data_IF_087493764220
#
_entry.id   IF_087493764220
#
_cell.length_a   1.000
_cell.length_b   1.000
_cell.length_c   1.000
_cell.angle_alpha   90.00
_cell.angle_beta   90.00
_cell.angle_gamma   90.00
#
_symmetry.space_group_name_H-M   'P 1'
#
loop_
_entity.id
_entity.type
_entity.pdbx_description
1 polymer ?
#
# COMPACT_ATOMS: atom_id res chain seq x y z
N UNK A 1 -10.73 0.49 7.93
CA UNK A 1 -11.31 -0.98 7.80
C UNK A 1 -10.17 -2.02 8.05
N UNK A 2 -10.73 -3.08 8.68
CA UNK A 2 -10.19 -4.15 8.63
C UNK A 2 -10.40 -4.96 7.34
N UNK A 3 -9.65 -5.75 6.61
CA UNK A 3 -9.74 -6.46 5.70
C UNK A 3 -9.00 -7.91 5.59
N UNK A 4 -9.90 -9.05 4.92
CA UNK A 4 -9.00 -9.80 4.55
C UNK A 4 -8.45 -10.41 3.30
N UNK A 5 -7.59 -9.93 2.85
CA UNK A 5 -6.87 -10.06 1.29
C UNK A 5 -6.97 -11.48 1.08
N UNK A 6 -6.94 -12.37 1.89
CA UNK A 6 -6.77 -13.86 1.39
C UNK A 6 -8.41 -14.64 1.06
N UNK A 7 -9.49 -14.07 1.74
CA UNK A 7 -11.24 -14.06 1.46
C UNK A 7 -11.65 -12.82 0.27
N UNK A 8 -10.42 -11.96 0.35
CA UNK A 8 -11.01 -10.43 -0.63
C UNK A 8 -12.19 -9.67 0.24
N UNK A 9 -12.53 -10.29 1.57
CA UNK A 9 -13.48 -9.84 2.29
C UNK A 9 -13.30 -8.55 3.12
N UNK A 10 -14.19 -7.36 3.87
CA UNK A 10 -13.57 -6.58 4.95
C UNK A 10 -14.70 -7.84 6.20
N UNK A 11 -13.23 -7.52 7.41
CA UNK A 11 -13.68 -8.24 8.49
C UNK A 11 -14.88 -7.85 8.75
N UNK A 12 -15.84 -8.62 9.37
CA UNK A 12 -17.22 -8.60 9.94
C UNK A 12 -17.06 -9.33 11.49
N UNK A 13 -17.98 -9.22 12.73
CA UNK A 13 -17.63 -9.82 13.98
C UNK A 13 -18.06 -11.00 13.59
N UNK A 14 -17.97 -11.43 12.60
CA UNK A 14 -18.49 -13.25 11.77
C UNK A 14 -17.54 -14.05 11.52
N UNK A 15 -16.22 -12.71 10.63
CA UNK A 15 -15.24 -13.71 10.03
C UNK A 15 -14.15 -14.58 10.64
N UNK A 16 -14.03 -15.66 10.79
CA UNK A 16 -13.34 -16.50 11.10
C UNK A 16 -11.57 -16.37 10.88
N UNK A 17 -10.60 -15.98 10.20
CA UNK A 17 -9.79 -15.57 9.94
C UNK A 17 -8.97 -14.41 11.85
N UNK A 18 -7.94 -15.65 11.44
CA UNK A 18 -7.26 -14.81 12.94
C UNK A 18 -6.90 -13.65 12.29
N UNK A 19 -6.97 -12.42 13.61
CA UNK A 19 -7.02 -10.86 13.32
C UNK A 19 -5.60 -10.55 13.00
N UNK A 20 -4.42 -11.53 13.12
CA UNK A 20 -2.82 -11.19 12.52
C UNK A 20 -3.05 -11.30 10.87
N UNK A 21 -4.04 -12.05 10.45
CA UNK A 21 -4.02 -12.02 8.88
C UNK A 21 -5.09 -10.74 8.29
N UNK A 22 -5.46 -10.39 9.47
CA UNK A 22 -6.72 -9.03 9.14
C UNK A 22 -5.08 -8.17 9.15
N UNK A 23 -5.68 -7.08 7.76
CA UNK A 23 -4.98 -5.57 7.32
C UNK A 23 -5.86 -4.61 7.72
N UNK A 24 -5.14 -3.50 8.02
CA UNK A 24 -6.07 -2.05 7.62
C UNK A 24 -5.97 -1.44 6.61
N UNK A 25 -7.03 -1.35 5.77
CA UNK A 25 -6.91 -0.38 4.73
C UNK A 25 -8.05 0.38 4.22
N UNK A 26 -7.96 1.48 3.97
CA UNK A 26 -8.57 2.69 3.30
C UNK A 26 -9.13 2.08 1.80
N UNK A 27 -10.90 2.17 1.88
CA UNK A 27 -11.73 1.10 0.54
C UNK A 27 -10.62 1.26 -0.90
N UNK A 28 -10.35 2.36 -0.94
CA UNK A 28 -9.75 3.06 -2.46
C UNK A 28 -8.90 1.99 -2.40
N UNK A 29 -7.27 2.23 -1.17
CA UNK A 29 -6.15 0.92 -1.18
C UNK A 29 -6.71 -0.75 -1.74
N UNK A 30 -7.81 -1.11 -1.68
CA UNK A 30 -8.00 -2.42 -1.58
C UNK A 30 -7.24 -3.17 -2.50
N UNK A 31 -7.66 -2.56 -3.92
CA UNK A 31 -6.49 -3.25 -5.21
C UNK A 31 -5.59 -3.04 -4.89
N UNK A 32 -4.65 -2.69 -3.95
CA UNK A 32 -3.22 -2.43 -4.30
C UNK A 32 -2.65 -3.64 -3.47
N UNK A 33 -3.38 -3.74 -2.26
CA UNK A 33 -3.15 -4.90 -0.83
C UNK A 33 -3.82 -6.38 -1.69
N UNK A 34 -4.46 -6.40 -2.72
CA UNK A 34 -5.01 -7.61 -3.38
C UNK A 34 -4.00 -8.13 -4.18
N UNK A 35 -3.39 -7.23 -4.94
CA UNK A 35 -2.33 -7.45 -6.04
C UNK A 35 -1.07 -7.77 -5.03
N UNK A 36 -0.65 -7.38 -4.32
CA UNK A 36 0.38 -7.05 -3.55
C UNK A 36 1.01 -8.65 -2.93
N UNK A 37 -0.79 -8.92 -1.76
CA UNK A 37 -0.78 -10.14 -1.47
C UNK A 37 -0.64 -11.29 -2.40
N UNK A 38 -1.71 -11.15 -3.41
CA UNK A 38 -1.42 -12.16 -4.65
C UNK A 38 0.03 -12.03 -4.73
N UNK A 39 1.25 -11.71 -4.55
CA UNK A 39 2.35 -11.67 -4.98
C UNK A 39 3.65 -12.30 -3.62
N UNK A 40 2.97 -12.38 -2.66
CA UNK A 40 3.71 -12.02 -1.47
C UNK A 40 2.81 -13.80 -0.67
N UNK A 41 1.77 -14.09 -0.76
CA UNK A 41 1.09 -14.73 -0.08
C UNK A 41 1.04 -14.71 1.16
N UNK A 42 0.31 -15.89 2.22
CA UNK A 42 0.04 -15.77 3.28
C UNK A 42 1.21 -15.68 4.26
N UNK A 43 3.06 -15.66 3.87
CA UNK A 43 3.83 -16.32 4.70
C UNK A 43 4.67 -14.44 4.74
N UNK A 44 4.26 -13.70 4.37
CA UNK A 44 5.52 -12.23 4.42
C UNK A 44 4.77 -11.50 5.39
N UNK A 45 3.66 -11.90 6.17
CA UNK A 45 3.19 -11.22 7.40
C UNK A 45 2.41 -9.82 7.06
N UNK A 46 1.94 -9.14 7.66
CA UNK A 46 0.81 -7.69 7.29
C UNK A 46 1.56 -7.32 6.72
N UNK A 47 0.50 -6.73 5.33
CA UNK A 47 0.73 -6.14 4.67
C UNK A 47 -0.50 -4.89 4.26
N UNK A 48 -0.37 -4.02 4.83
CA UNK A 48 -1.32 -2.19 5.17
C UNK A 48 -1.10 -1.37 3.69
N UNK A 49 -2.64 -0.95 3.59
CA UNK A 49 -2.59 0.44 2.55
C UNK A 49 -3.63 1.20 2.92
N UNK A 50 -3.33 2.58 3.17
CA UNK A 50 -4.00 3.50 3.97
C UNK A 50 -3.65 4.71 2.77
N UNK A 51 -4.80 6.12 2.46
CA UNK A 51 -4.40 6.93 2.31
C UNK A 51 -4.96 7.86 3.15
N UNK A 52 -4.69 9.10 3.08
CA UNK A 52 -5.00 9.75 4.05
C UNK A 52 -4.99 11.81 3.15
N UNK A 53 -6.50 12.28 2.94
CA UNK A 53 -6.65 13.52 2.76
C UNK A 53 -6.85 14.88 3.96
N UNK A 54 -5.76 15.61 4.01
CA UNK A 54 -5.36 16.65 4.98
C UNK A 54 -5.53 18.05 4.77
N UNK A 55 -7.02 18.52 4.85
CA UNK A 55 -7.09 20.21 3.94
C UNK A 55 -5.86 21.35 4.81
N UNK A 56 -5.47 22.11 4.25
CA UNK A 56 -4.49 22.92 4.16
C UNK A 56 -5.06 24.04 5.19
N UNK A 57 -5.34 24.40 6.24
CA UNK A 57 -5.45 25.30 7.45
C UNK A 57 -5.33 26.53 6.65
N UNK A 58 -4.60 27.12 6.04
CA UNK A 58 -4.32 28.61 5.16
C UNK A 58 -5.17 28.82 3.82
N UNK A 59 -5.96 27.69 3.79
CA UNK A 59 -6.03 27.84 2.37
C UNK A 59 -7.66 27.11 2.09
N UNK A 60 -8.37 27.48 1.05
CA UNK A 60 -10.19 26.85 0.90
C UNK A 60 -9.82 25.63 -0.09
N UNK A 61 -8.71 25.48 -1.01
CA UNK A 61 -8.89 24.80 -2.29
C UNK A 61 -7.44 23.73 -2.30
N UNK A 62 -6.60 23.78 -1.16
CA UNK A 62 -5.58 22.47 -1.17
C UNK A 62 -5.66 22.01 -0.23
N UNK A 63 -5.49 20.86 -0.42
CA UNK A 63 -5.06 19.25 0.42
C UNK A 63 -3.89 18.39 0.21
N UNK A 64 -3.70 18.03 1.22
CA UNK A 64 -2.19 16.97 1.11
C UNK A 64 -2.97 15.61 1.14
N UNK A 65 -2.54 14.87 -0.27
CA UNK A 65 -3.01 14.10 -0.09
C UNK A 65 -1.80 13.04 0.56
N UNK A 66 -1.97 11.53 0.95
CA UNK A 66 -0.80 10.49 1.52
C UNK A 66 -1.29 9.10 1.12
N UNK A 67 -0.35 8.73 0.64
CA UNK A 67 -0.73 7.35 0.15
C UNK A 67 0.60 6.52 0.97
N UNK A 68 -0.12 5.44 1.88
CA UNK A 68 1.51 4.81 2.53
C UNK A 68 0.61 3.55 2.16
N UNK A 69 1.96 2.08 1.71
CA UNK A 69 1.58 1.28 1.44
C UNK A 69 2.77 0.43 2.54
N UNK A 70 2.68 -0.13 3.66
CA UNK A 70 3.46 -1.13 4.81
C UNK A 70 3.61 -2.45 4.03
N UNK A 71 4.81 -2.59 3.69
CA UNK A 71 5.36 -4.05 3.29
C UNK A 71 6.12 -4.76 4.80
N UNK A 72 5.80 -6.10 4.96
CA UNK A 72 7.00 -5.94 5.65
C UNK A 72 8.35 -6.39 5.79
N UNK A 73 8.84 -5.85 6.76
CA UNK A 73 10.04 -5.14 6.71
C UNK A 73 11.41 -5.99 6.50
N UNK A 74 11.26 -7.56 6.96
CA UNK A 74 12.57 -8.28 7.43
C UNK A 74 13.34 -9.04 6.23
N UNK A 75 12.06 -9.19 5.04
CA UNK A 75 12.44 -9.73 3.94
C UNK A 75 11.76 -9.79 2.15
N UNK A 76 11.31 -8.72 2.22
CA UNK A 76 10.17 -8.26 0.93
C UNK A 76 11.26 -7.72 0.39
N UNK A 77 11.82 -8.42 -1.50
CA UNK A 77 12.75 -7.79 -2.30
C UNK A 77 12.15 -6.79 -3.07
N UNK A 78 12.53 -5.69 -2.46
CA UNK A 78 11.54 -4.76 -2.67
C UNK A 78 12.59 -4.32 -4.40
N UNK A 79 13.46 -4.07 -4.31
CA UNK A 79 14.38 -3.93 -5.42
C UNK A 79 13.78 -4.73 -7.04
N UNK A 80 12.96 -5.83 -6.47
CA UNK A 80 12.60 -6.61 -7.94
C UNK A 80 11.17 -5.96 -8.31
N UNK A 81 10.30 -4.82 -7.66
CA UNK A 81 9.61 -4.26 -7.94
C UNK A 81 9.96 -3.28 -9.42
N UNK A 82 11.37 -2.95 -9.12
CA UNK A 82 11.85 -1.97 -10.17
C UNK A 82 11.36 -0.59 -10.30
N UNK A 83 11.53 0.27 -11.44
CA UNK A 83 11.13 2.03 -10.76
C UNK A 83 9.31 2.07 -10.64
N UNK A 84 9.44 2.87 -9.36
CA UNK A 84 8.00 3.56 -9.42
C UNK A 84 7.60 4.27 -10.02
N UNK A 85 6.23 4.57 -9.77
CA UNK A 85 6.05 5.63 -10.79
C UNK A 85 5.79 7.02 -9.98
N UNK A 86 5.89 8.08 -10.79
CA UNK A 86 6.20 9.06 -10.57
C UNK A 86 5.96 9.40 -9.12
N UNK A 87 6.57 10.21 -8.17
CA UNK A 87 5.78 10.74 -6.66
C UNK A 87 5.88 9.38 -6.13
N UNK A 88 6.04 8.35 -6.29
CA UNK A 88 6.25 7.14 -4.81
C UNK A 88 7.44 7.25 -4.80
N UNK A 89 7.80 6.75 -3.49
CA UNK A 89 9.10 6.54 -2.68
C UNK A 89 9.08 5.42 -1.85
N UNK A 90 10.43 4.95 -1.37
CA UNK A 90 10.78 4.00 -0.75
C UNK A 90 11.33 4.53 0.81
N UNK A 91 11.05 4.52 1.74
CA UNK A 91 11.39 4.13 2.85
C UNK A 91 11.55 3.27 3.71
N UNK A 92 12.87 3.51 3.94
CA UNK A 92 13.36 2.27 4.71
C UNK A 92 14.21 2.90 5.88
N UNK A 93 13.03 2.89 7.11
CA UNK A 93 13.11 3.35 8.20
C UNK A 93 13.53 2.29 9.28
N UNK A 94 14.84 2.42 9.87
CA UNK A 94 15.38 1.55 11.49
C UNK A 94 15.28 2.70 12.67
N UNK A 95 13.30 3.06 12.41
CA UNK A 95 14.18 4.18 13.72
C UNK A 95 13.04 4.25 15.15
N UNK A 96 12.08 2.95 14.97
CA UNK A 96 11.39 2.77 15.95
C UNK A 96 11.97 2.82 17.21
N UNK A 97 11.53 2.99 18.57
CA UNK A 97 12.78 2.76 19.51
C UNK A 97 12.70 1.28 19.92
N UNK A 98 11.78 0.48 19.68
CA UNK A 98 12.46 -1.15 19.60
C UNK A 98 13.52 -1.47 18.14
N UNK A 99 13.89 -0.46 17.53
CA UNK A 99 14.68 -0.79 16.23
C UNK A 99 14.02 -1.68 15.29
N UNK A 100 12.80 -1.85 15.04
CA UNK A 100 12.38 -2.39 13.84
C UNK A 100 12.45 -2.47 13.07
N UNK A 101 12.98 -2.36 11.70
CA UNK A 101 13.21 -1.72 10.46
C UNK A 101 11.41 -1.57 9.88
N UNK A 102 11.24 -0.68 9.06
CA UNK A 102 9.90 -0.45 8.80
C UNK A 102 10.09 -0.32 7.18
N UNK A 103 9.53 -1.02 6.38
CA UNK A 103 9.96 -0.68 4.64
C UNK A 103 8.36 -0.32 4.77
N UNK A 104 7.92 1.07 4.13
CA UNK A 104 6.71 1.59 3.32
C UNK A 104 7.40 2.32 2.47
N UNK A 105 6.34 2.03 1.51
CA UNK A 105 6.05 2.87 -0.12
C UNK A 105 5.10 3.88 0.42
N UNK A 106 5.24 5.17 0.05
CA UNK A 106 4.32 6.69 -0.15
C UNK A 106 4.75 7.08 -1.20
N UNK A 107 3.82 7.55 -1.19
CA UNK A 107 3.17 9.14 -2.11
C UNK A 107 2.45 9.83 -1.26
N UNK A 108 3.15 11.05 -1.58
CA UNK A 108 2.88 12.39 -1.11
C UNK A 108 2.55 13.51 -2.25
N UNK A 109 1.43 13.98 -1.89
CA UNK A 109 1.30 15.49 -3.00
C UNK A 109 0.42 16.45 -2.49
N UNK A 110 0.54 17.73 -2.51
CA UNK A 110 -0.01 19.08 -2.42
C UNK A 110 -1.22 18.87 -3.93
N UNK A 111 -2.31 18.70 -3.84
CA UNK A 111 -3.21 18.99 -4.69
C UNK A 111 -4.39 20.24 -4.70
N UNK A 112 -4.25 21.21 -5.43
CA UNK A 112 -5.12 22.51 -5.31
C UNK A 112 -6.51 21.80 -6.06
N UNK A 113 -7.26 22.38 -5.29
CA UNK A 113 -8.50 22.27 -6.58
C UNK A 113 -9.21 23.56 -7.00
N UNK A 114 -9.10 22.87 -8.42
CA UNK A 114 -9.14 24.26 -9.27
C UNK A 114 -10.57 24.26 -9.98
N UNK A 115 -11.58 23.61 -9.43
CA UNK A 115 -13.34 23.57 -9.76
C UNK A 115 -13.37 22.23 -10.65
N UNK A 116 -12.60 21.67 -11.31
CA UNK A 116 -13.09 20.31 -12.33
C UNK A 116 -13.19 19.61 -11.57
N UNK A 117 -11.69 18.88 -10.62
CA UNK A 117 -11.42 17.45 -10.42
C UNK A 117 -11.29 17.70 -8.49
N UNK A 118 -11.98 16.97 -8.26
CA UNK A 118 -12.42 16.73 -6.58
C UNK A 118 -10.84 15.94 -5.98
N UNK A 119 -10.50 16.32 -4.68
CA UNK A 119 -9.71 15.55 -4.44
C UNK A 119 -9.80 13.88 -4.55
N UNK A 120 -10.83 13.64 -3.97
CA UNK A 120 -11.48 12.07 -3.98
C UNK A 120 -11.05 11.62 -5.65
N UNK A 121 -11.09 12.01 -6.94
CA UNK A 121 -10.92 11.61 -7.97
C UNK A 121 -9.40 12.03 -8.51
N UNK A 122 -8.99 12.41 -7.63
CA UNK A 122 -7.02 12.71 -7.16
C UNK A 122 -6.53 11.31 -6.96
N UNK A 123 -7.29 11.08 -5.64
CA UNK A 123 -6.66 9.85 -4.88
C UNK A 123 -6.98 8.55 -5.90
N UNK A 124 -8.10 8.79 -5.98
CA UNK A 124 -8.80 7.22 -7.17
C UNK A 124 -7.80 6.90 -8.28
N UNK A 125 -7.03 8.16 -8.84
CA UNK A 125 -5.82 8.23 -10.00
C UNK A 125 -4.23 7.88 -9.71
N UNK A 126 -4.30 8.16 -8.55
CA UNK A 126 -2.97 7.90 -7.76
C UNK A 126 -3.08 6.75 -7.63
N UNK A 127 -4.16 6.00 -7.10
CA UNK A 127 -4.49 4.67 -6.38
C UNK A 127 -3.99 3.91 -7.66
N UNK A 128 -5.04 3.94 -9.16
CA UNK A 128 -5.44 3.38 -9.82
C UNK A 128 -4.00 3.24 -10.87
N UNK A 129 -2.98 4.46 -10.61
CA UNK A 129 -1.87 4.26 -11.14
C UNK A 129 -0.91 3.56 -10.88
N UNK A 130 -1.08 3.06 -9.11
CA UNK A 130 -0.09 2.47 -8.58
C UNK A 130 -0.43 0.74 -9.06
N UNK A 131 -1.78 0.62 -9.20
CA UNK A 131 -2.68 -0.50 -9.21
C UNK A 131 -2.00 -1.63 -10.51
N UNK A 132 -2.57 -0.34 -11.93
CA UNK A 132 -1.40 -0.48 -13.07
C UNK A 132 -0.18 -0.85 -13.49
N UNK A 133 0.82 -0.18 -12.36
CA UNK A 133 2.01 -0.49 -12.14
C UNK A 133 2.03 -1.72 -11.74
N UNK A 134 1.49 -2.29 -10.56
CA UNK A 134 1.80 -3.53 -10.17
C UNK A 134 1.01 -4.11 -11.48
N UNK A 135 0.27 -4.51 -11.98
CA UNK A 135 -0.38 -5.47 -13.30
C UNK A 135 0.91 -5.56 -14.27
N UNK A 136 1.59 -4.10 -14.97
CA UNK A 136 2.56 -4.53 -15.83
C UNK A 136 3.91 -3.93 -15.48
N UNK A 137 4.51 -3.75 -14.70
CA UNK A 137 5.64 -3.42 -14.84
C UNK A 137 6.46 -3.95 -13.73
N UNK A 138 6.30 -5.25 -13.37
CA UNK A 138 7.58 -6.12 -12.14
C UNK A 138 6.97 -7.72 -13.20
N UNK A 139 8.24 -8.56 -12.48
CA UNK A 139 7.76 -10.19 -13.22
C UNK A 139 7.27 -10.85 -11.71
N UNK A 140 5.98 -11.00 -11.51
CA UNK A 140 5.20 -11.48 -10.43
C UNK A 140 6.50 -12.87 -10.37
N UNK A 141 6.54 -14.04 -11.53
CA UNK A 141 7.28 -15.02 -10.81
C UNK A 141 8.43 -15.46 -10.48
N UNK A 142 9.37 -14.26 -10.56
CA UNK A 142 10.72 -14.03 -10.29
C UNK A 142 10.68 -13.66 -8.56
N UNK A 143 9.49 -12.34 -8.30
CA UNK A 143 9.22 -12.34 -7.02
C UNK A 143 8.94 -13.53 -6.15
N UNK A 144 7.96 -14.11 -6.87
CA UNK A 144 7.35 -14.82 -5.65
C UNK A 144 8.36 -16.51 -6.10
N UNK A 145 9.56 -17.01 -6.82
CA UNK A 145 10.76 -17.16 -6.53
C UNK A 145 11.70 -17.04 -5.36
N UNK A 146 11.82 -15.73 -5.66
CA UNK A 146 12.61 -15.46 -4.61
C UNK A 146 12.11 -15.33 -3.21
N UNK A 147 10.71 -14.81 -2.98
CA UNK A 147 10.28 -15.37 -1.87
C UNK A 147 10.58 -16.85 -1.04
N UNK A 148 10.29 -17.38 -2.08
CA UNK A 148 9.88 -18.87 -1.64
C UNK A 148 11.51 -19.26 -1.45
N UNK A 149 12.71 -19.02 -2.18
CA UNK A 149 13.61 -19.74 -1.79
C UNK A 149 14.11 -18.98 -0.65
N UNK A 150 13.49 -17.41 -0.29
CA UNK A 150 13.68 -16.54 1.25
C UNK A 150 13.18 -17.80 2.56
N UNK A 151 12.01 -17.95 2.45
CA UNK A 151 10.93 -18.83 3.22
C UNK A 151 11.39 -20.39 3.09
N UNK A 152 11.53 -21.07 2.07
CA UNK A 152 11.63 -22.21 2.11
C UNK A 152 13.12 -22.79 3.39
#
# INVERSE_FOLDING_TARGET
MLYCPYHKVYASKRHQCDALKLVTITKECKGIVDRLFDLVGTGAGALSASHFVTPVIATECEYYINVYIDLPPKDFPIKLLGDFPVGWVIHTETVSSDHISILVIAYNETFRYDGVKTVNDRVKEIIKEFEYYLDTHYDPQAIKSVLKLMYS
#
